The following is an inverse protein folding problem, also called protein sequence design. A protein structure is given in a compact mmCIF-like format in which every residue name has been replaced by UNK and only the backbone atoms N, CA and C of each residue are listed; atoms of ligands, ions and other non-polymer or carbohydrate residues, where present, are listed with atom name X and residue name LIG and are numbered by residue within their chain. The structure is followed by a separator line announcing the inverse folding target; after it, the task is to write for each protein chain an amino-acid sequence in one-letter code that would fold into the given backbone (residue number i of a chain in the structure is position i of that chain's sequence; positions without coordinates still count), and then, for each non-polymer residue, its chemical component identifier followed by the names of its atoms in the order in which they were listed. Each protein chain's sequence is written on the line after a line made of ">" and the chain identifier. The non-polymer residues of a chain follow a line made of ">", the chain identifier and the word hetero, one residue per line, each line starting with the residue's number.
data_IF_741435508527
#
_entry.id   IF_741435508527
#
_cell.length_a   1.000
_cell.length_b   1.000
_cell.length_c   1.000
_cell.angle_alpha   90.00
_cell.angle_beta   90.00
_cell.angle_gamma   90.00
#
_symmetry.space_group_name_H-M   'P 1'
#
loop_
_entity.id
_entity.type
_entity.pdbx_description
1 polymer ?
#
# COMPACT_ATOMS: atom_id res chain seq x y z
N UNK A 1 -44.13 -15.07 -72.37
CA UNK A 1 -44.81 -13.69 -72.74
C UNK A 1 -45.12 -12.84 -71.91
N UNK A 2 -45.37 -11.64 -71.31
CA UNK A 2 -45.68 -10.67 -70.38
C UNK A 2 -46.36 -10.82 -69.18
N UNK A 3 -45.24 -10.43 -68.08
CA UNK A 3 -45.97 -9.09 -67.19
C UNK A 3 -47.74 -9.22 -66.82
N UNK A 4 -47.94 -9.20 -65.67
CA UNK A 4 -48.17 -7.73 -64.32
C UNK A 4 -48.01 -8.34 -63.05
N UNK A 5 -46.90 -7.88 -62.31
CA UNK A 5 -47.22 -6.48 -61.61
C UNK A 5 -47.98 -6.47 -60.24
N UNK A 6 -47.67 -7.38 -59.22
CA UNK A 6 -47.97 -6.60 -57.96
C UNK A 6 -47.17 -6.33 -56.72
N UNK A 7 -46.61 -5.16 -56.30
CA UNK A 7 -45.74 -5.00 -54.86
C UNK A 7 -46.84 -5.67 -53.96
N UNK A 8 -46.27 -6.16 -53.01
CA UNK A 8 -46.36 -6.09 -51.40
C UNK A 8 -45.58 -5.66 -50.52
N UNK A 9 -46.37 -4.60 -49.99
CA UNK A 9 -45.62 -3.89 -49.13
C UNK A 9 -44.94 -4.12 -48.01
N UNK A 10 -43.74 -3.33 -47.55
CA UNK A 10 -43.12 -3.27 -46.50
C UNK A 10 -44.01 -3.07 -45.26
N UNK A 11 -43.61 -4.21 -44.03
CA UNK A 11 -44.18 -3.84 -42.99
C UNK A 11 -42.52 -2.60 -42.18
N UNK A 12 -42.99 -1.91 -42.72
CA UNK A 12 -41.84 -1.14 -41.65
C UNK A 12 -42.04 -1.16 -39.76
N UNK A 13 -41.27 -2.12 -38.91
CA UNK A 13 -41.18 -2.22 -38.06
C UNK A 13 -40.39 -1.29 -36.96
N UNK A 14 -40.44 -0.30 -36.94
CA UNK A 14 -39.95 1.08 -36.49
C UNK A 14 -40.22 0.36 -34.75
N UNK A 15 -39.09 -0.21 -34.54
CA UNK A 15 -38.79 -0.25 -32.97
C UNK A 15 -38.16 1.03 -32.19
N UNK A 16 -38.66 2.14 -31.53
CA UNK A 16 -38.37 3.10 -30.79
C UNK A 16 -37.28 2.57 -30.06
N UNK A 17 -35.85 2.93 -30.64
CA UNK A 17 -35.17 3.11 -29.54
C UNK A 17 -35.28 3.84 -28.76
N UNK A 18 -35.04 3.27 -27.60
CA UNK A 18 -35.97 3.89 -26.19
C UNK A 18 -34.21 4.98 -26.18
N UNK A 19 -34.30 6.16 -26.80
CA UNK A 19 -33.30 7.04 -26.12
C UNK A 19 -33.20 7.39 -24.66
N UNK A 20 -32.92 6.53 -23.59
CA UNK A 20 -32.88 7.13 -22.49
C UNK A 20 -31.43 7.74 -22.46
N UNK A 21 -31.92 8.98 -21.63
CA UNK A 21 -30.61 10.01 -21.36
C UNK A 21 -29.40 9.52 -21.51
N UNK A 22 -28.75 9.30 -22.94
CA UNK A 22 -27.12 8.66 -22.84
C UNK A 22 -26.52 9.79 -21.53
N UNK A 23 -26.13 9.02 -20.57
CA UNK A 23 -25.18 9.35 -19.47
C UNK A 23 -24.04 9.94 -20.02
N UNK A 24 -23.93 11.53 -20.25
CA UNK A 24 -22.76 12.15 -21.38
C UNK A 24 -21.23 11.21 -20.42
N UNK A 25 -20.80 11.13 -21.45
CA UNK A 25 -19.43 10.78 -21.64
C UNK A 25 -18.70 11.47 -20.02
N UNK A 26 -18.72 13.12 -20.35
CA UNK A 26 -18.15 13.94 -19.54
C UNK A 26 -18.78 13.49 -18.50
N UNK A 27 -20.11 13.40 -17.72
CA UNK A 27 -20.47 12.95 -16.89
C UNK A 27 -20.13 11.47 -15.86
N UNK A 28 -19.62 10.63 -16.57
CA UNK A 28 -19.27 9.14 -16.48
C UNK A 28 -18.05 9.40 -16.14
N UNK A 29 -16.90 10.23 -17.54
CA UNK A 29 -15.35 10.15 -16.67
C UNK A 29 -15.48 11.23 -15.80
N UNK A 30 -16.14 12.26 -15.37
CA UNK A 30 -16.59 12.79 -14.20
C UNK A 30 -16.47 12.04 -12.66
N UNK A 31 -17.41 11.33 -13.06
CA UNK A 31 -18.06 10.00 -11.88
C UNK A 31 -16.59 9.43 -11.89
N UNK A 32 -16.03 8.87 -12.84
CA UNK A 32 -14.68 8.57 -12.85
C UNK A 32 -13.26 8.58 -12.59
N UNK A 33 -13.16 10.12 -12.54
CA UNK A 33 -11.97 11.20 -12.27
C UNK A 33 -12.54 11.68 -11.29
N UNK A 34 -12.01 10.41 -10.39
CA UNK A 34 -12.19 10.51 -9.03
C UNK A 34 -11.00 11.29 -8.13
N UNK A 35 -10.93 12.65 -8.01
CA UNK A 35 -10.36 13.36 -6.97
C UNK A 35 -9.42 12.85 -6.54
N UNK A 36 -8.50 12.90 -6.59
CA UNK A 36 -6.60 12.91 -6.25
C UNK A 36 -6.94 13.62 -4.47
N UNK A 37 -6.81 12.05 -3.85
CA UNK A 37 -7.00 12.15 -2.58
C UNK A 37 -5.64 12.39 -1.59
N UNK A 38 -4.86 13.40 -0.95
CA UNK A 38 -3.64 12.97 -0.10
C UNK A 38 -4.35 11.85 0.49
N UNK A 39 -2.51 11.35 0.74
CA UNK A 39 -2.27 10.43 2.20
C UNK A 39 -2.16 11.36 3.48
N UNK A 40 -3.08 11.57 4.47
CA UNK A 40 -2.49 12.69 5.59
C UNK A 40 -1.53 12.19 6.16
N UNK A 41 -1.51 10.82 5.96
CA UNK A 41 -0.54 10.08 6.58
C UNK A 41 0.79 10.72 7.37
N UNK A 42 1.05 11.21 6.55
CA UNK A 42 2.55 12.29 6.58
C UNK A 42 3.10 12.82 7.94
N UNK A 43 1.79 13.92 8.11
CA UNK A 43 2.01 14.83 9.53
C UNK A 43 2.05 13.73 10.95
N UNK A 44 1.45 12.71 10.92
CA UNK A 44 1.58 11.74 12.48
C UNK A 44 2.62 11.04 12.39
N UNK A 45 3.09 10.95 10.83
CA UNK A 45 4.71 9.74 10.61
C UNK A 45 5.91 11.21 11.30
N UNK A 46 5.74 12.37 10.77
CA UNK A 46 6.60 12.99 11.41
C UNK A 46 6.62 13.03 13.07
N UNK A 47 5.07 13.45 13.71
CA UNK A 47 4.80 13.60 15.14
C UNK A 47 5.17 12.59 15.69
N UNK A 48 5.69 10.98 15.17
CA UNK A 48 5.74 9.87 15.27
C UNK A 48 7.19 9.96 15.80
N UNK A 49 7.60 10.17 14.84
CA UNK A 49 9.48 10.47 14.76
C UNK A 49 9.96 11.26 15.96
N UNK A 50 9.71 12.29 15.87
CA UNK A 50 9.84 13.31 16.61
C UNK A 50 9.65 12.94 18.23
N UNK A 51 8.56 12.15 18.26
CA UNK A 51 8.03 11.74 19.39
C UNK A 51 9.14 10.46 19.66
N UNK A 52 9.90 9.09 19.27
CA UNK A 52 10.58 9.06 19.56
C UNK A 52 12.09 9.58 19.72
N UNK A 53 12.51 10.22 18.95
CA UNK A 53 13.32 11.06 19.55
C UNK A 53 13.42 11.99 20.69
N UNK A 54 12.51 12.44 21.01
CA UNK A 54 12.13 12.82 22.32
C UNK A 54 12.09 12.09 23.40
N UNK A 55 11.34 10.36 23.26
CA UNK A 55 11.25 10.14 24.16
C UNK A 55 12.70 9.27 24.41
N UNK A 56 13.91 9.17 23.41
CA UNK A 56 14.63 8.23 23.42
C UNK A 56 15.92 9.15 24.41
N UNK A 57 15.74 10.41 24.13
CA UNK A 57 16.89 11.82 24.94
C UNK A 57 16.15 11.62 26.43
N UNK A 58 14.86 11.66 26.44
CA UNK A 58 14.11 11.92 27.91
C UNK A 58 14.66 10.49 28.75
N UNK A 59 14.28 9.52 28.01
CA UNK A 59 15.24 7.72 28.60
C UNK A 59 16.93 7.77 29.08
N UNK A 60 17.90 8.70 28.20
CA UNK A 60 19.04 8.90 28.49
C UNK A 60 19.11 9.59 29.34
N UNK A 61 18.25 11.01 29.73
CA UNK A 61 18.49 12.01 30.61
C UNK A 61 18.01 11.18 32.19
N UNK A 62 16.77 10.31 32.02
CA UNK A 62 16.49 9.24 32.99
C UNK A 62 17.43 8.45 33.82
N UNK A 63 18.23 8.09 33.13
CA UNK A 63 19.21 6.84 32.82
C UNK A 63 20.92 7.43 33.81
N UNK A 64 21.37 9.07 33.27
CA UNK A 64 21.99 9.83 33.52
C UNK A 64 21.58 10.27 35.12
N UNK A 65 20.48 11.00 35.12
CA UNK A 65 20.23 11.64 36.19
C UNK A 65 19.96 10.85 37.61
N UNK A 66 19.04 9.88 37.24
CA UNK A 66 18.28 8.96 38.30
C UNK A 66 19.65 7.74 38.69
N UNK A 67 20.28 7.31 37.54
CA UNK A 67 20.67 5.97 37.89
C UNK A 67 22.04 6.17 38.11
N UNK A 68 22.93 6.79 37.62
CA UNK A 68 24.50 7.32 37.70
C UNK A 68 24.12 7.89 39.34
N UNK A 69 23.28 8.31 39.69
CA UNK A 69 23.16 9.17 40.80
C UNK A 69 23.95 10.85 41.10
N UNK A 70 24.23 11.20 39.74
CA UNK A 70 25.12 12.97 38.76
C UNK A 70 24.01 13.44 39.49
N UNK A 71 22.93 13.40 39.77
CA UNK A 71 21.72 14.77 40.35
C UNK A 71 20.26 13.95 41.32
N UNK A 72 21.09 13.17 42.45
CA UNK A 72 19.81 12.55 42.69
C UNK A 72 18.64 13.17 43.61
N UNK A 73 19.27 14.72 43.88
CA UNK A 73 17.80 15.85 44.60
C UNK A 73 16.94 15.80 43.49
N UNK A 74 17.41 16.28 42.63
CA UNK A 74 16.54 16.40 41.14
C UNK A 74 16.00 15.06 40.82
N UNK A 75 16.68 14.08 40.59
CA UNK A 75 15.43 12.81 40.24
C UNK A 75 14.34 12.52 41.38
N UNK A 76 14.46 13.06 42.62
CA UNK A 76 13.76 12.79 43.70
C UNK A 76 12.88 14.02 43.36
N UNK A 77 13.50 14.90 42.97
CA UNK A 77 11.86 16.24 42.67
C UNK A 77 11.05 15.72 41.72
N UNK A 78 11.64 15.84 40.63
CA UNK A 78 11.04 15.23 39.43
C UNK A 78 10.38 13.89 39.02
N UNK A 79 10.63 12.68 39.78
CA UNK A 79 10.33 11.39 39.66
C UNK A 79 9.39 11.10 41.07
N UNK A 80 9.66 11.70 41.93
CA UNK A 80 9.28 11.25 43.51
C UNK A 80 9.98 9.87 43.87
N UNK A 81 8.61 8.92 44.36
CA UNK A 81 9.67 8.12 44.58
C UNK A 81 9.98 6.76 43.88
N UNK A 82 9.70 7.01 42.41
CA UNK A 82 8.83 6.06 40.96
C UNK A 82 11.00 5.30 40.90
N UNK A 83 10.87 4.54 40.47
CA UNK A 83 12.42 3.77 40.24
C UNK A 83 12.52 4.23 38.61
N UNK A 84 13.30 5.19 38.19
CA UNK A 84 13.78 5.82 37.17
C UNK A 84 13.21 4.42 36.03
N UNK A 85 13.99 3.77 36.48
CA UNK A 85 13.87 2.17 34.91
C UNK A 85 12.29 1.88 35.04
N UNK A 86 11.14 2.10 35.75
CA UNK A 86 9.90 2.00 36.23
C UNK A 86 9.18 3.04 35.10
N UNK A 87 9.72 4.55 35.04
CA UNK A 87 9.38 5.36 34.09
C UNK A 87 9.79 5.46 32.84
N UNK A 88 10.82 4.66 32.42
CA UNK A 88 11.34 4.62 31.09
C UNK A 88 10.71 3.19 30.38
N UNK A 89 9.97 2.25 31.33
CA UNK A 89 9.63 1.04 30.55
C UNK A 89 8.29 1.44 30.51
N UNK A 90 7.19 2.37 31.47
CA UNK A 90 5.70 3.21 31.55
C UNK A 90 6.05 3.77 29.92
N UNK A 91 6.59 4.98 29.88
CA UNK A 91 6.97 5.26 28.49
C UNK A 91 6.98 4.50 27.30
N UNK A 92 7.94 3.50 27.03
CA UNK A 92 8.17 2.42 26.16
C UNK A 92 6.22 1.92 25.95
N UNK A 93 5.74 1.78 27.04
CA UNK A 93 4.33 1.07 26.33
C UNK A 93 3.81 2.19 26.07
N UNK A 94 3.28 3.63 25.77
CA UNK A 94 2.91 4.42 25.41
C UNK A 94 3.69 4.81 24.34
N UNK A 95 4.67 5.30 23.93
CA UNK A 95 5.21 5.26 22.43
C UNK A 95 4.83 3.80 21.73
N UNK A 96 4.94 2.60 22.11
CA UNK A 96 4.27 1.54 21.64
C UNK A 96 2.94 1.56 21.21
N UNK A 97 2.00 2.39 21.94
CA UNK A 97 0.77 2.03 21.79
C UNK A 97 0.60 3.69 20.72
N UNK A 98 1.32 4.50 20.48
CA UNK A 98 0.96 5.79 19.94
C UNK A 98 1.56 4.85 18.17
N UNK A 99 2.22 3.65 17.98
CA UNK A 99 2.97 3.21 17.24
C UNK A 99 1.95 2.34 16.32
N UNK A 100 1.47 2.02 17.39
CA UNK A 100 0.56 0.87 16.94
C UNK A 100 -1.13 1.99 16.42
N UNK A 101 -1.21 2.96 16.74
CA UNK A 101 -2.24 3.87 16.58
C UNK A 101 -1.90 4.33 15.18
N UNK A 102 -0.90 4.91 14.86
CA UNK A 102 -0.27 5.05 13.97
C UNK A 102 -0.33 3.79 12.92
N UNK A 103 0.15 2.71 12.88
CA UNK A 103 -0.13 1.71 12.45
C UNK A 103 -1.51 1.23 11.78
N UNK A 104 -2.46 1.44 12.20
CA UNK A 104 -4.07 1.12 12.13
C UNK A 104 -4.61 2.00 11.29
N UNK A 105 -4.35 3.60 11.78
CA UNK A 105 -4.13 4.77 10.68
C UNK A 105 -3.64 4.60 9.33
N UNK A 106 -2.38 4.19 9.46
CA UNK A 106 -1.80 3.91 8.33
C UNK A 106 -2.93 2.66 7.37
N UNK A 107 -3.06 1.81 7.95
CA UNK A 107 -3.90 0.60 7.28
C UNK A 107 -4.85 0.64 6.99
N UNK A 108 -5.58 1.93 7.68
CA UNK A 108 -7.05 2.42 7.51
C UNK A 108 -7.03 3.47 5.57
N UNK A 109 -6.08 3.76 6.26
CA UNK A 109 -6.03 5.53 4.44
C UNK A 109 -5.32 4.41 3.28
N UNK A 110 -4.46 3.48 3.78
CA UNK A 110 -3.98 2.40 2.31
C UNK A 110 -4.89 1.78 1.71
N UNK A 111 -6.10 0.76 2.79
CA UNK A 111 -7.22 0.37 2.41
C UNK A 111 -7.92 1.04 1.66
N UNK A 112 -8.32 2.24 2.04
CA UNK A 112 -9.28 3.35 1.48
C UNK A 112 -8.55 3.60 0.31
N UNK A 113 -7.47 3.93 0.06
CA UNK A 113 -6.81 3.72 -1.31
C UNK A 113 -6.39 3.10 -2.18
N UNK A 114 -6.18 1.77 -1.76
CA UNK A 114 -6.47 0.60 -2.44
C UNK A 114 -7.81 0.45 -3.65
N UNK A 115 -8.50 0.70 -2.76
CA UNK A 115 -10.25 0.55 -2.98
C UNK A 115 -10.71 1.94 -4.22
N UNK A 116 -9.52 2.53 -4.12
CA UNK A 116 -9.81 3.49 -5.80
C UNK A 116 -8.84 3.41 -6.82
N UNK A 117 -8.11 2.53 -6.46
CA UNK A 117 -7.75 1.92 -8.25
C UNK A 117 -5.75 1.99 -7.71
N UNK A 118 -5.59 2.41 -6.85
CA UNK A 118 -3.91 2.47 -6.72
C UNK A 118 -3.46 1.75 -6.00
N UNK A 119 -3.40 0.17 -6.62
CA UNK A 119 -2.82 -1.01 -6.42
C UNK A 119 -0.94 -1.10 -6.55
N UNK A 120 -0.53 0.05 -7.82
CA UNK A 120 0.87 -0.49 -7.56
C UNK A 120 1.18 0.38 -6.44
N UNK A 121 1.27 1.59 -6.19
CA UNK A 121 1.34 1.66 -4.73
C UNK A 121 1.06 1.32 -3.46
N UNK A 122 0.00 0.64 -3.30
CA UNK A 122 -0.07 -0.51 -1.89
C UNK A 122 0.49 -1.39 -1.95
N UNK A 123 0.76 -1.82 -3.06
CA UNK A 123 1.81 -2.87 -3.64
C UNK A 123 3.74 -2.75 -2.76
N UNK A 124 3.85 -2.08 -2.99
CA UNK A 124 5.16 -1.35 -3.40
C UNK A 124 5.56 -0.82 -1.49
N UNK A 125 4.35 -0.29 -1.17
CA UNK A 125 4.27 -0.04 0.74
C UNK A 125 3.85 -1.32 2.03
N UNK A 126 3.47 -2.34 1.00
CA UNK A 126 2.75 -3.11 2.32
C UNK A 126 3.58 -3.52 3.16
N UNK A 127 5.21 -3.70 2.87
CA UNK A 127 6.01 -4.76 3.67
C UNK A 127 6.59 -3.16 5.03
N UNK A 128 6.61 -1.79 3.98
CA UNK A 128 7.84 -0.91 4.54
C UNK A 128 6.21 -0.10 6.17
N UNK A 129 5.34 -0.40 6.09
CA UNK A 129 4.12 0.42 6.48
C UNK A 129 3.91 -0.99 7.72
N UNK A 130 4.55 -1.93 7.70
CA UNK A 130 4.49 -3.07 9.17
C UNK A 130 5.79 -3.06 9.83
N UNK A 131 6.82 -2.87 9.46
CA UNK A 131 8.54 -2.47 9.71
C UNK A 131 8.38 -1.58 11.35
N UNK A 132 7.80 -0.85 11.21
CA UNK A 132 7.94 0.45 12.37
C UNK A 132 7.15 -0.30 13.67
N UNK A 133 5.94 -0.99 13.31
CA UNK A 133 5.36 -1.68 14.77
C UNK A 133 6.44 -2.99 14.74
N UNK A 134 7.03 -3.69 13.79
CA UNK A 134 6.81 -4.91 14.32
C UNK A 134 8.73 -4.78 14.58
N UNK A 135 9.17 -3.68 15.04
CA UNK A 135 10.50 -3.37 15.59
C UNK A 135 9.89 -3.11 16.72
N UNK A 136 9.22 -1.89 17.16
CA UNK A 136 8.86 -1.79 18.27
C UNK A 136 8.37 -2.77 19.48
N UNK A 137 8.00 -3.75 18.39
CA UNK A 137 7.33 -4.75 19.27
C UNK A 137 8.36 -5.57 19.61
N UNK A 138 9.36 -6.13 18.50
CA UNK A 138 10.47 -7.14 18.78
C UNK A 138 11.24 -6.15 19.97
N UNK A 139 11.33 -5.03 20.47
CA UNK A 139 12.01 -4.06 21.05
C UNK A 139 11.26 -4.51 22.46
N UNK A 140 10.07 -4.87 23.11
CA UNK A 140 9.16 -4.72 23.77
C UNK A 140 9.87 -6.42 24.46
N UNK A 141 9.84 -7.28 23.73
CA UNK A 141 10.14 -8.60 23.72
C UNK A 141 11.71 -8.36 24.56
N UNK A 142 12.48 -7.54 23.57
CA UNK A 142 13.76 -7.58 24.57
C UNK A 142 13.89 -7.17 25.73
N UNK A 143 13.56 -5.56 25.99
CA UNK A 143 12.83 -5.38 27.24
C UNK A 143 12.54 -6.66 28.22
N UNK A 144 11.39 -6.49 28.09
CA UNK A 144 10.83 -7.84 28.81
C UNK A 144 11.77 -8.97 29.07
N UNK A 145 12.48 -9.31 28.44
CA UNK A 145 13.55 -10.45 28.59
C UNK A 145 14.47 -9.95 29.73
N UNK A 146 15.02 -8.67 29.75
CA UNK A 146 16.30 -7.82 30.50
C UNK A 146 14.97 -7.79 31.91
N UNK A 147 13.83 -7.51 31.56
CA UNK A 147 13.59 -7.26 33.16
C UNK A 147 13.14 -8.83 34.06
N UNK A 148 13.25 -9.54 32.85
CA UNK A 148 13.19 -10.98 33.60
C UNK A 148 13.78 -11.84 33.93
N UNK A 149 15.05 -11.51 33.49
CA UNK A 149 16.50 -12.03 33.77
C UNK A 149 16.84 -11.17 34.66
N UNK A 150 17.38 -12.03 36.00
CA UNK A 150 17.30 -11.74 37.56
C UNK A 150 19.17 -11.51 36.86
N UNK A 151 19.28 -10.18 36.48
CA UNK A 151 20.52 -9.89 36.33
C UNK A 151 20.76 -8.97 37.13
N UNK A 152 22.33 -9.10 37.93
CA UNK A 152 23.20 -8.50 39.12
C UNK A 152 22.76 -7.23 38.49
N UNK A 153 21.99 -6.46 39.65
CA UNK A 153 22.29 -5.24 39.51
C UNK A 153 23.39 -3.93 39.91
N UNK A 154 24.25 -4.89 40.41
CA UNK A 154 25.37 -4.43 40.85
C UNK A 154 26.30 -3.24 39.57
N UNK A 155 26.32 -3.92 38.84
CA UNK A 155 27.41 -3.06 37.44
C UNK A 155 26.02 -2.05 36.83
N UNK A 156 24.63 -1.53 37.38
CA UNK A 156 24.04 -1.14 36.48
C UNK A 156 23.68 -1.45 35.00
N UNK A 157 24.13 -3.02 34.48
CA UNK A 157 24.00 -3.61 33.25
C UNK A 157 23.00 -3.93 32.63
N UNK A 158 21.62 -4.03 33.26
CA UNK A 158 20.21 -3.80 32.83
C UNK A 158 19.65 -2.41 32.28
N UNK A 159 20.75 -1.33 32.72
CA UNK A 159 20.34 -0.13 32.71
C UNK A 159 20.81 0.18 31.26
N UNK A 160 22.09 -0.05 31.44
CA UNK A 160 23.07 -0.24 29.76
C UNK A 160 21.94 -1.59 28.66
N UNK A 161 21.39 -2.10 28.62
CA UNK A 161 21.27 -3.09 28.09
C UNK A 161 19.69 -2.44 27.71
N UNK A 162 19.04 -2.07 28.97
CA UNK A 162 17.63 -1.19 28.39
C UNK A 162 17.74 0.37 27.31
N UNK A 163 18.80 0.97 27.58
CA UNK A 163 19.57 1.92 26.87
C UNK A 163 19.68 1.55 25.22
N UNK A 164 20.71 0.57 25.49
CA UNK A 164 21.27 -0.17 24.00
C UNK A 164 20.19 -0.78 23.10
N UNK A 165 18.56 -0.95 23.53
CA UNK A 165 17.88 -1.68 22.86
C UNK A 165 17.17 -0.57 22.91
N UNK A 166 16.72 0.83 23.53
CA UNK A 166 16.00 1.97 23.05
C UNK A 166 17.02 2.43 22.02
N UNK A 167 18.18 2.51 22.01
CA UNK A 167 19.24 3.39 20.97
C UNK A 167 19.18 2.25 19.41
N UNK A 168 19.44 1.05 19.80
CA UNK A 168 18.92 0.02 18.63
C UNK A 168 17.84 0.49 17.64
N UNK A 169 16.44 0.11 18.74
CA UNK A 169 15.45 0.35 18.00
C UNK A 169 14.89 2.04 17.64
N UNK A 170 15.87 3.23 17.91
CA UNK A 170 15.51 4.28 17.16
C UNK A 170 16.66 4.35 15.64
N UNK A 171 17.88 3.74 16.33
CA UNK A 171 18.44 3.47 14.74
C UNK A 171 18.26 3.18 13.62
N UNK A 172 17.18 1.94 13.73
CA UNK A 172 16.85 0.67 12.74
C UNK A 172 15.08 1.66 12.49
N UNK A 173 14.21 2.42 13.55
CA UNK A 173 13.09 2.64 12.92
C UNK A 173 13.20 4.18 12.27
N UNK A 174 14.09 5.32 12.75
CA UNK A 174 14.06 6.34 12.17
C UNK A 174 14.27 5.82 10.85
N UNK A 175 15.39 5.44 9.91
CA UNK A 175 14.91 5.29 8.80
C UNK A 175 14.43 4.79 8.26
N UNK A 176 13.62 3.79 8.74
CA UNK A 176 12.24 2.92 7.78
C UNK A 176 10.65 3.94 7.75
N UNK A 177 10.87 5.03 8.83
CA UNK A 177 9.93 6.06 8.91
C UNK A 177 10.74 6.87 8.12
N UNK A 178 11.53 7.92 7.70
CA UNK A 178 11.93 8.47 6.79
C UNK A 178 11.90 8.13 5.06
N UNK A 179 12.04 7.05 5.28
CA UNK A 179 11.71 6.48 3.94
C UNK A 179 9.84 6.20 3.58
N UNK A 180 9.25 5.82 4.49
CA UNK A 180 7.65 5.67 4.20
C UNK A 180 7.16 7.59 4.17
N UNK A 181 7.94 8.46 4.97
CA UNK A 181 7.49 9.44 4.62
C UNK A 181 7.83 10.49 3.48
N UNK A 182 9.12 9.91 3.20
CA UNK A 182 9.39 10.78 1.68
C UNK A 182 8.76 10.00 0.53
N UNK A 183 8.61 8.72 0.58
CA UNK A 183 7.61 7.89 -0.19
C UNK A 183 5.85 8.35 -0.44
N UNK A 184 5.34 8.70 0.82
CA UNK A 184 4.21 9.53 0.92
C UNK A 184 3.85 11.06 0.22
N UNK A 185 4.79 11.57 1.20
CA UNK A 185 4.96 13.00 0.43
C UNK A 185 5.58 13.31 -1.02
N UNK A 186 6.11 12.39 -1.25
CA UNK A 186 6.00 12.19 -3.13
C UNK A 186 5.05 11.91 -3.71
N UNK A 187 4.17 10.67 -3.38
CA UNK A 187 3.32 10.12 -3.57
C UNK A 187 2.28 11.67 -3.73
N UNK A 188 1.69 12.08 -2.59
CA UNK A 188 1.06 13.53 -2.25
C UNK A 188 1.40 14.84 -3.48
N UNK A 189 2.65 14.82 -3.66
CA UNK A 189 3.34 15.97 -4.80
C UNK A 189 3.32 15.97 -6.15
N UNK A 190 3.17 14.35 -6.30
CA UNK A 190 2.81 13.92 -7.57
C UNK A 190 1.61 14.37 -8.19
N UNK A 191 0.91 14.12 -7.54
CA UNK A 191 -0.58 14.01 -7.53
C UNK A 191 -0.85 12.94 -8.67
N UNK A 192 -0.56 11.91 -8.55
CA UNK A 192 -0.49 10.84 -9.02
C UNK A 192 -2.32 10.38 -9.48
N UNK A 193 -2.56 10.39 -10.76
CA UNK A 193 -4.01 10.08 -10.59
C UNK A 193 -3.91 8.37 -10.75
N UNK A 194 -5.20 7.70 -10.63
CA UNK A 194 -5.80 6.53 -10.27
C UNK A 194 -4.81 6.13 -11.08
N UNK A 195 -4.63 4.36 -11.09
CA UNK A 195 -3.46 3.49 -12.00
C UNK A 195 -3.95 3.49 -13.00
N UNK A 196 -5.46 3.63 -13.12
CA UNK A 196 -6.35 3.01 -14.55
C UNK A 196 -6.46 4.01 -15.61
N UNK A 197 -6.18 5.04 -14.75
CA UNK A 197 -6.28 6.60 -15.81
C UNK A 197 -4.98 6.91 -16.25
N UNK A 198 -3.57 5.91 -15.64
CA UNK A 198 -2.44 6.20 -16.42
C UNK A 198 -1.92 5.17 -17.32
N UNK A 199 -2.45 3.97 -17.57
CA UNK A 199 -3.07 3.47 -18.80
C UNK A 199 -3.42 3.94 -20.36
N UNK A 200 -4.23 5.17 -19.96
CA UNK A 200 -4.90 5.47 -20.90
C UNK A 200 -4.57 6.93 -21.90
N UNK A 201 -3.22 7.63 -21.41
CA UNK A 201 -2.99 9.11 -22.20
C UNK A 201 -2.49 8.59 -23.53
N UNK A 202 -1.77 7.75 -24.02
CA UNK A 202 -1.42 7.28 -25.51
C UNK A 202 -1.70 7.14 -26.80
N UNK A 203 -3.47 7.35 -26.79
CA UNK A 203 -3.78 6.95 -27.50
C UNK A 203 -5.25 8.11 -27.99
N UNK A 204 -5.75 9.25 -27.05
CA UNK A 204 -6.26 10.23 -26.99
C UNK A 204 -5.99 11.36 -27.81
N UNK A 205 -5.23 11.49 -28.68
CA UNK A 205 -5.17 12.61 -29.50
C UNK A 205 -5.69 12.36 -31.12
N UNK A 206 -6.58 12.36 -31.44
CA UNK A 206 -7.51 12.83 -32.38
C UNK A 206 -8.61 12.28 -33.00
N UNK A 207 -9.55 12.86 -31.84
CA UNK A 207 -11.16 12.32 -31.86
C UNK A 207 -11.79 13.52 -32.93
N UNK A 208 -11.65 14.00 -34.00
CA UNK A 208 -12.69 14.52 -34.56
C UNK A 208 -12.66 13.52 -36.00
N UNK A 209 -14.22 13.32 -35.88
CA UNK A 209 -15.01 12.42 -37.29
C UNK A 209 -14.85 11.34 -36.92
N UNK A 210 -15.74 10.87 -36.61
CA UNK A 210 -16.34 9.65 -37.75
C UNK A 210 -15.29 9.04 -38.77
N UNK A 211 -14.36 7.80 -38.51
CA UNK A 211 -14.13 7.21 -39.54
C UNK A 211 -13.28 5.84 -38.97
N UNK A 212 -14.04 4.50 -39.71
CA UNK A 212 -13.24 3.50 -39.55
C UNK A 212 -12.09 3.86 -39.83
N UNK A 213 -11.00 3.49 -39.29
CA UNK A 213 -9.76 3.36 -39.82
C UNK A 213 -9.51 2.15 -40.14
N UNK A 214 -9.41 1.61 -41.22
CA UNK A 214 -8.52 0.59 -41.43
C UNK A 214 -7.08 -0.04 -41.27
N UNK A 215 -6.44 -1.10 -41.12
CA UNK A 215 -4.88 -1.20 -41.33
C UNK A 215 -4.60 -1.83 -40.26
N UNK A 216 -3.92 -1.27 -39.39
CA UNK A 216 -2.77 -1.78 -38.04
C UNK A 216 -3.71 -2.42 -36.67
N UNK A 217 -4.49 -1.93 -36.58
CA UNK A 217 -5.78 -2.82 -35.16
C UNK A 217 -5.76 -4.14 -36.05
N UNK A 218 -6.14 -4.42 -37.02
CA UNK A 218 -6.75 -5.39 -37.47
C UNK A 218 -5.48 -6.80 -38.64
N UNK A 219 -4.62 -6.05 -38.60
CA UNK A 219 -3.91 -7.20 -38.91
C UNK A 219 -2.91 -7.36 -37.69
N UNK A 220 -2.63 -6.79 -36.29
CA UNK A 220 -2.52 -7.37 -35.35
C UNK A 220 -3.05 -7.94 -34.68
N UNK A 221 -4.62 -8.24 -34.94
CA UNK A 221 -5.64 -9.02 -34.31
C UNK A 221 -5.70 -10.58 -34.90
N UNK A 222 -5.21 -10.06 -36.60
CA UNK A 222 -5.46 -11.35 -37.10
C UNK A 222 -3.71 -12.04 -36.40
N UNK A 223 -2.99 -11.33 -36.55
CA UNK A 223 -1.85 -12.14 -36.32
C UNK A 223 -1.92 -13.12 -34.87
N UNK A 224 -2.82 -11.91 -34.04
CA UNK A 224 -2.81 -12.98 -32.54
C UNK A 224 -3.92 -14.10 -32.56
N UNK A 225 -4.90 -13.99 -33.46
CA UNK A 225 -5.79 -14.74 -33.70
C UNK A 225 -5.18 -16.15 -34.37
N UNK A 226 -3.99 -15.81 -35.70
CA UNK A 226 -3.59 -16.81 -36.45
C UNK A 226 -2.65 -17.50 -35.15
N UNK A 227 -1.96 -17.33 -34.02
CA UNK A 227 -1.01 -17.94 -33.38
C UNK A 227 -1.60 -19.01 -32.41
N UNK A 228 -2.74 -18.36 -32.05
CA UNK A 228 -4.16 -19.04 -31.27
C UNK A 228 -4.48 -20.42 -31.72
N UNK A 229 -4.55 -19.86 -33.11
CA UNK A 229 -5.33 -20.95 -33.88
C UNK A 229 -4.03 -21.91 -34.21
N UNK A 230 -3.13 -21.74 -34.68
CA UNK A 230 -1.94 -23.00 -34.72
C UNK A 230 -1.60 -23.22 -33.42
N UNK A 231 -1.63 -21.98 -32.50
CA UNK A 231 -1.42 -23.29 -30.49
C UNK A 231 -2.62 -24.21 -30.66
N UNK A 232 -3.99 -24.03 -31.23
CA UNK A 232 -5.02 -25.03 -30.75
C UNK A 232 -4.72 -26.09 -31.78
N UNK A 233 -4.66 -26.06 -33.06
CA UNK A 233 -3.86 -27.19 -34.02
C UNK A 233 -3.18 -28.22 -33.27
N UNK A 234 -1.91 -27.54 -32.90
CA UNK A 234 -1.02 -28.39 -32.20
C UNK A 234 -1.27 -29.09 -31.07
N UNK A 235 -1.88 -28.20 -30.13
CA UNK A 235 -2.53 -29.13 -29.10
C UNK A 235 -3.25 -29.69 -29.82
N UNK A 236 -4.53 -29.90 -30.22
CA UNK A 236 -5.07 -31.21 -30.75
C UNK A 236 -4.35 -32.31 -31.51
N UNK A 237 -3.39 -31.94 -32.59
CA UNK A 237 -3.25 -33.16 -33.02
C UNK A 237 -2.15 -33.63 -32.00
N UNK A 238 -1.75 -32.70 -31.52
CA UNK A 238 -1.10 -33.84 -30.08
C UNK A 238 -1.23 -34.18 -28.89
N UNK A 239 -3.15 -34.43 -28.79
CA UNK A 239 -3.92 -34.50 -27.85
C UNK A 239 -4.61 -36.10 -28.66
N UNK A 240 -4.62 -36.01 -30.20
CA UNK A 240 -5.63 -37.16 -31.08
C UNK A 240 -4.21 -37.94 -31.25
N UNK A 241 -2.97 -37.87 -31.06
CA UNK A 241 -1.43 -38.74 -31.22
C UNK A 241 -1.81 -39.24 -29.84
N UNK A 242 -1.83 -38.81 -28.49
CA UNK A 242 -1.99 -39.17 -27.31
C UNK A 242 -3.09 -40.90 -26.98
N UNK A 243 -4.23 -39.59 -27.78
CA UNK A 243 -5.28 -41.07 -27.77
C UNK A 243 -5.00 -42.07 -28.72
N UNK A 244 -4.50 -41.75 -29.68
CA UNK A 244 -4.33 -42.99 -30.29
C UNK A 244 -3.18 -44.06 -29.97
N UNK A 245 -2.19 -43.42 -29.20
CA UNK A 245 -1.04 -44.02 -28.26
C UNK A 245 -1.68 -45.09 -27.23
N UNK A 246 -2.97 -44.53 -27.05
CA UNK A 246 -3.45 -44.92 -25.50
C UNK A 246 -4.51 -46.31 -25.84
N UNK A 247 -5.24 -45.84 -27.37
CA UNK A 247 -6.23 -46.79 -27.50
C UNK A 247 -4.96 -47.87 -28.59
N UNK A 248 -3.44 -47.59 -29.42
CA UNK A 248 -3.21 -48.83 -29.41
C UNK A 248 -1.97 -49.90 -28.31
N UNK A 249 -2.43 -49.41 -27.19
CA UNK A 249 -2.00 -50.17 -25.73
C UNK A 249 -3.02 -50.74 -25.57
N UNK A 250 -4.31 -51.16 -26.05
CA UNK A 250 -5.17 -51.73 -25.25
C UNK A 250 -5.57 -52.93 -26.51
#
# INVERSE_FOLDING_TARGET
>A
QVSSSVDVSQSVEEDPLVDGPLISHDALQSAIRREFTTLPTHCPAVLLLLLQVVYVSLSVCVAVVCVFEVGREECVRVLGNVRGQSVVVIGKVFVWLCVLLFGVCVQHHHSRVRSRGYLRFYRDNRTLKHLPFLIHSAGNTAVLVVMSADLPEADHLPVYLLLGILGLELLVSLPCLIIYTVRVVRFNRDRAGPDISQEEPSNSYNTTETGFREGSSLEEVVEKQADLIDYLKQHNTLLSKRLLNMTVQH
#
